data_IF_114420481610
#
_entry.id   IF_114420481610
#
_cell.length_a   1.000
_cell.length_b   1.000
_cell.length_c   1.000
_cell.angle_alpha   90.00
_cell.angle_beta   90.00
_cell.angle_gamma   90.00
#
_symmetry.space_group_name_H-M   'P 1'
#
loop_
_entity.id
_entity.type
_entity.pdbx_description
1 polymer ?
#
# COMPACT_ATOMS: atom_id res chain seq x y z
N UNK A 1 -1.49 -5.36 45.75
CA UNK A 1 -2.48 -5.99 46.70
C UNK A 1 -2.24 -5.59 48.35
N UNK A 2 -1.00 -5.46 48.46
CA UNK A 2 -0.84 -5.17 50.15
C UNK A 2 -1.16 -3.67 50.06
N UNK A 3 -1.20 -2.48 49.50
CA UNK A 3 -1.76 -1.24 49.77
C UNK A 3 -3.62 -0.96 49.90
N UNK A 4 -4.14 -1.86 49.48
CA UNK A 4 -5.49 -1.85 49.10
C UNK A 4 -6.52 -2.89 50.44
N UNK A 5 -5.75 -3.79 50.55
CA UNK A 5 -5.92 -4.56 51.83
C UNK A 5 -5.60 -3.91 53.53
N UNK A 6 -4.72 -3.26 52.91
CA UNK A 6 -4.29 -2.39 54.52
C UNK A 6 -5.26 -0.82 54.47
N UNK A 7 -5.42 -0.66 53.58
CA UNK A 7 -6.56 1.02 53.33
C UNK A 7 -8.12 0.32 54.29
N UNK A 8 -8.31 -0.80 53.25
CA UNK A 8 -9.60 -1.50 54.19
C UNK A 8 -9.94 -1.75 54.85
N UNK A 9 -8.71 -3.16 56.00
CA UNK A 9 -8.76 -3.34 57.20
C UNK A 9 -8.32 -1.79 58.28
N UNK A 10 -7.97 -0.48 57.92
CA UNK A 10 -7.85 0.32 58.45
C UNK A 10 -10.07 1.18 58.49
N UNK A 11 -10.26 1.52 57.47
CA UNK A 11 -11.24 0.96 57.02
C UNK A 11 -12.28 0.71 57.80
N UNK A 12 -12.25 -0.64 58.18
CA UNK A 12 -12.98 -1.62 58.61
C UNK A 12 -13.19 -0.98 60.05
N UNK A 13 -11.83 -1.27 60.86
CA UNK A 13 -11.88 -0.79 62.42
C UNK A 13 -12.28 0.73 62.36
N UNK A 14 -12.21 1.44 62.08
CA UNK A 14 -12.56 2.97 61.97
C UNK A 14 -14.17 2.67 62.09
N UNK A 15 -14.84 2.24 60.91
CA UNK A 15 -16.03 2.05 60.58
C UNK A 15 -16.90 1.25 62.11
N UNK A 16 -15.81 0.41 62.66
CA UNK A 16 -16.71 -0.57 63.88
C UNK A 16 -16.38 0.19 65.17
N UNK A 17 -15.69 1.43 65.00
CA UNK A 17 -15.36 1.81 66.03
C UNK A 17 -16.00 3.02 66.36
N UNK A 18 -16.93 3.98 65.64
CA UNK A 18 -17.71 4.51 64.96
C UNK A 18 -18.80 4.06 65.53
N UNK A 19 -19.28 2.96 65.12
CA UNK A 19 -20.43 2.31 65.09
C UNK A 19 -20.22 2.02 66.44
N UNK A 20 -19.46 1.59 67.51
CA UNK A 20 -19.81 1.61 69.00
C UNK A 20 -19.73 2.48 69.81
N UNK A 21 -19.35 3.60 69.20
CA UNK A 21 -19.43 5.13 69.69
C UNK A 21 -20.81 5.90 69.34
N UNK A 22 -21.19 5.35 68.32
CA UNK A 22 -22.98 5.71 67.85
C UNK A 22 -23.92 4.96 68.84
N UNK A 23 -23.13 3.67 68.47
CA UNK A 23 -24.53 2.77 69.49
C UNK A 23 -24.51 3.28 70.47
N UNK A 24 -23.41 3.23 71.59
CA UNK A 24 -23.61 3.59 73.00
C UNK A 24 -24.08 4.82 73.26
N UNK A 25 -24.18 5.64 72.53
CA UNK A 25 -24.86 6.54 72.50
C UNK A 25 -26.62 6.85 71.75
N UNK A 26 -26.78 5.63 71.51
CA UNK A 26 -28.13 5.58 71.07
C UNK A 26 -28.28 6.37 69.78
N UNK A 27 -27.34 6.47 68.44
CA UNK A 27 -27.76 7.32 67.82
C UNK A 27 -27.76 6.49 66.12
N UNK A 28 -28.32 5.76 65.36
CA UNK A 28 -29.73 6.92 65.49
C UNK A 28 -30.62 6.55 66.16
N UNK A 29 -31.89 7.74 66.74
CA UNK A 29 -32.73 7.29 67.68
C UNK A 29 -33.82 6.68 67.03
N UNK A 30 -34.12 5.59 67.49
CA UNK A 30 -34.96 4.64 67.05
C UNK A 30 -36.25 5.00 66.37
N UNK A 31 -36.90 6.08 66.98
CA UNK A 31 -38.34 6.61 66.40
C UNK A 31 -38.53 7.74 65.93
N UNK A 32 -37.13 8.27 65.51
CA UNK A 32 -36.99 9.62 65.07
C UNK A 32 -36.14 9.48 63.49
N UNK A 33 -35.66 7.98 63.43
CA UNK A 33 -34.09 8.25 61.93
C UNK A 33 -34.89 8.25 60.68
N UNK A 34 -35.15 9.27 59.98
CA UNK A 34 -35.35 9.33 58.76
C UNK A 34 -34.13 10.12 58.15
N UNK A 35 -33.14 9.76 58.86
CA UNK A 35 -31.51 10.37 58.03
C UNK A 35 -30.66 9.21 58.48
N UNK A 36 -29.81 9.14 57.41
CA UNK A 36 -28.65 8.05 58.03
C UNK A 36 -28.32 8.80 58.47
N UNK A 37 -27.38 8.00 59.76
CA UNK A 37 -26.23 8.39 60.77
C UNK A 37 -24.67 9.05 60.41
N UNK A 38 -24.01 9.98 61.50
CA UNK A 38 -23.15 10.89 60.00
C UNK A 38 -22.00 9.68 59.97
N UNK A 39 -21.94 8.65 60.87
CA UNK A 39 -20.80 7.96 60.33
C UNK A 39 -20.95 6.88 58.86
N UNK A 40 -22.29 6.68 58.70
CA UNK A 40 -22.80 6.14 57.44
C UNK A 40 -22.75 7.12 56.17
N UNK A 41 -22.82 8.02 56.91
CA UNK A 41 -22.74 9.24 55.72
C UNK A 41 -21.71 9.88 55.37
N UNK A 42 -20.61 9.62 56.39
CA UNK A 42 -19.13 9.67 55.95
C UNK A 42 -18.72 8.82 54.93
N UNK A 43 -19.17 7.60 55.14
CA UNK A 43 -18.78 6.42 54.75
C UNK A 43 -18.98 6.66 52.99
N UNK A 44 -20.16 7.09 52.58
CA UNK A 44 -20.94 7.26 51.74
C UNK A 44 -20.40 8.41 50.62
N UNK A 45 -19.81 9.65 51.38
CA UNK A 45 -19.14 10.50 50.73
C UNK A 45 -17.41 10.04 50.67
N UNK A 46 -16.93 9.05 51.14
CA UNK A 46 -15.60 8.12 50.44
C UNK A 46 -16.02 7.80 49.32
N UNK A 47 -17.04 6.34 49.40
CA UNK A 47 -17.09 5.58 48.52
C UNK A 47 -17.96 6.82 47.05
N UNK A 48 -18.61 8.02 47.49
CA UNK A 48 -18.95 9.01 46.13
C UNK A 48 -17.27 9.54 45.61
N UNK A 49 -16.59 9.65 45.98
CA UNK A 49 -15.42 10.50 45.83
C UNK A 49 -14.28 9.48 45.30
N UNK A 50 -14.21 8.20 45.94
CA UNK A 50 -13.71 7.20 44.91
C UNK A 50 -14.17 6.38 43.72
N UNK A 51 -15.50 6.87 43.83
CA UNK A 51 -15.97 6.42 42.29
C UNK A 51 -16.14 7.68 40.96
N UNK A 52 -15.76 9.10 41.94
CA UNK A 52 -15.98 10.35 41.31
C UNK A 52 -14.10 10.28 40.47
N UNK A 53 -13.33 9.54 41.40
CA UNK A 53 -12.13 9.49 40.98
C UNK A 53 -11.27 8.56 40.09
N UNK A 54 -12.51 7.71 39.84
CA UNK A 54 -12.70 6.19 39.08
C UNK A 54 -12.87 6.94 37.59
N UNK A 55 -14.26 7.52 37.47
CA UNK A 55 -15.11 8.36 36.76
C UNK A 55 -14.02 9.01 35.95
N UNK A 56 -13.19 10.16 36.83
CA UNK A 56 -12.19 10.97 36.24
C UNK A 56 -11.43 10.38 35.51
N UNK A 57 -10.79 9.34 36.12
CA UNK A 57 -9.32 8.40 35.70
C UNK A 57 -10.13 8.02 33.79
N UNK A 58 -11.27 7.38 34.23
CA UNK A 58 -11.28 6.38 32.90
C UNK A 58 -11.85 7.90 31.92
N UNK A 59 -12.59 8.61 32.43
CA UNK A 59 -12.96 9.96 30.99
C UNK A 59 -11.57 10.04 30.45
N UNK A 60 -10.77 10.50 31.49
CA UNK A 60 -9.28 10.97 30.34
C UNK A 60 -8.88 9.88 29.75
N UNK A 61 -8.53 8.36 29.85
CA UNK A 61 -8.79 7.29 29.36
C UNK A 61 -9.26 7.33 27.65
N UNK A 62 -11.17 7.35 28.18
CA UNK A 62 -11.87 7.16 27.26
C UNK A 62 -11.82 8.27 26.33
N UNK A 63 -11.43 9.90 26.46
CA UNK A 63 -10.92 10.50 25.52
C UNK A 63 -10.02 10.31 24.50
N UNK A 64 -9.08 10.24 25.28
CA UNK A 64 -7.55 9.45 24.15
C UNK A 64 -8.22 8.56 23.24
N UNK A 65 -8.72 7.80 23.74
CA UNK A 65 -9.56 6.28 22.64
C UNK A 65 -10.48 6.76 22.01
N UNK A 66 -11.30 7.34 22.26
CA UNK A 66 -12.20 8.25 21.21
C UNK A 66 -11.62 9.01 20.49
N UNK A 67 -10.42 9.67 20.97
CA UNK A 67 -10.12 10.68 19.49
C UNK A 67 -9.59 9.81 18.55
N UNK A 68 -8.57 8.48 19.06
CA UNK A 68 -8.00 7.60 17.81
C UNK A 68 -9.45 6.51 17.20
N UNK A 69 -10.26 6.89 17.80
CA UNK A 69 -11.44 6.14 17.23
C UNK A 69 -11.70 6.83 16.10
N UNK A 70 -12.26 8.60 16.57
CA UNK A 70 -13.40 9.30 15.31
C UNK A 70 -11.42 9.33 14.43
N UNK A 71 -10.54 9.06 14.86
CA UNK A 71 -9.17 9.77 13.97
C UNK A 71 -9.30 8.86 12.83
N UNK A 72 -9.35 7.34 13.41
CA UNK A 72 -9.87 6.32 12.21
C UNK A 72 -10.97 5.86 11.61
N UNK A 73 -12.05 6.52 11.97
CA UNK A 73 -13.45 6.58 11.13
C UNK A 73 -12.90 7.25 10.23
N UNK A 74 -12.36 8.78 10.34
CA UNK A 74 -12.51 10.19 9.50
C UNK A 74 -10.97 9.62 8.35
N UNK A 75 -10.11 8.72 8.86
CA UNK A 75 -9.48 8.15 7.65
C UNK A 75 -10.52 7.06 6.72
N UNK A 76 -10.98 6.10 7.02
CA UNK A 76 -12.44 5.38 6.60
C UNK A 76 -12.43 6.10 5.61
N UNK A 77 -13.45 7.01 6.14
CA UNK A 77 -14.22 7.70 5.07
C UNK A 77 -13.77 8.42 4.08
N UNK A 78 -12.27 9.15 4.17
CA UNK A 78 -11.78 9.90 3.28
C UNK A 78 -11.17 8.84 1.82
N UNK A 79 -10.54 7.61 2.90
CA UNK A 79 -10.59 6.77 1.56
C UNK A 79 -11.44 6.08 0.98
N UNK A 80 -12.57 5.67 1.55
CA UNK A 80 -13.86 5.29 0.96
C UNK A 80 -13.84 6.62 -0.51
N UNK A 81 -13.87 7.42 0.17
CA UNK A 81 -14.53 8.73 -1.23
C UNK A 81 -13.11 8.51 -2.12
N UNK A 82 -11.71 8.42 -1.91
CA UNK A 82 -10.51 8.43 -3.18
C UNK A 82 -10.54 6.88 -3.58
N UNK A 83 -11.24 5.57 -2.91
CA UNK A 83 -11.28 4.61 -3.87
C UNK A 83 -12.63 4.48 -4.68
N UNK A 84 -14.00 5.70 -4.94
CA UNK A 84 -14.34 5.69 -5.25
C UNK A 84 -14.38 6.35 -6.73
N UNK A 85 -13.39 7.76 -6.29
CA UNK A 85 -12.67 8.52 -7.29
C UNK A 85 -11.67 7.51 -8.12
N UNK A 86 -10.98 6.96 -7.91
CA UNK A 86 -10.06 6.12 -8.89
C UNK A 86 -10.55 4.46 -9.12
N UNK A 87 -11.96 4.51 -8.77
CA UNK A 87 -13.24 3.58 -9.38
C UNK A 87 -13.71 4.44 -10.49
N UNK A 88 -13.87 5.46 -10.68
CA UNK A 88 -14.51 6.19 -11.91
C UNK A 88 -13.42 6.46 -12.79
N UNK A 89 -12.03 6.47 -12.30
CA UNK A 89 -11.25 6.88 -13.73
C UNK A 89 -10.91 5.82 -14.13
N UNK A 90 -10.66 4.83 -13.18
CA UNK A 90 -10.86 3.03 -14.03
C UNK A 90 -11.57 3.04 -14.56
N UNK A 91 -12.85 2.82 -14.53
CA UNK A 91 -13.54 2.62 -15.67
C UNK A 91 -13.92 3.64 -17.31
N UNK A 92 -13.59 4.95 -16.42
CA UNK A 92 -12.94 5.68 -17.92
C UNK A 92 -11.86 5.27 -18.85
N UNK A 93 -10.89 5.27 -17.96
CA UNK A 93 -9.66 4.75 -18.39
C UNK A 93 -9.85 3.37 -19.24
N UNK A 94 -10.62 2.36 -18.64
CA UNK A 94 -11.01 1.08 -19.39
C UNK A 94 -11.75 1.48 -20.64
N UNK A 95 -12.53 1.89 -20.78
CA UNK A 95 -13.30 2.89 -21.99
C UNK A 95 -12.41 3.25 -22.78
N UNK A 96 -11.59 3.93 -22.99
CA UNK A 96 -10.79 4.40 -23.73
C UNK A 96 -9.12 3.64 -24.19
N UNK A 97 -9.17 2.64 -23.29
CA UNK A 97 -8.61 1.14 -23.36
C UNK A 97 -9.45 0.34 -24.40
N UNK A 98 -10.42 0.17 -24.14
CA UNK A 98 -10.80 -0.80 -25.80
C UNK A 98 -11.46 -0.10 -26.70
N UNK A 99 -11.88 1.19 -26.69
CA UNK A 99 -12.39 2.01 -27.65
C UNK A 99 -10.44 1.40 -28.26
N UNK A 100 -9.78 2.47 -28.04
CA UNK A 100 -8.44 2.19 -28.60
C UNK A 100 -7.72 0.67 -29.12
N UNK A 101 -7.89 -0.34 -28.07
CA UNK A 101 -7.53 -1.73 -28.67
C UNK A 101 -8.76 -2.52 -29.94
N UNK A 102 -9.91 -1.37 -30.37
CA UNK A 102 -10.72 -1.88 -30.89
C UNK A 102 -10.24 -1.14 -32.30
N UNK A 103 -10.11 0.33 -32.30
CA UNK A 103 -9.55 0.58 -33.46
C UNK A 103 -7.92 -0.38 -33.98
N UNK A 104 -7.07 -0.69 -32.99
CA UNK A 104 -6.11 -1.06 -33.37
C UNK A 104 -6.19 -2.49 -33.71
N UNK A 105 -6.68 -3.44 -33.43
CA UNK A 105 -7.65 -4.61 -33.94
C UNK A 105 -8.12 -4.39 -35.74
N UNK A 106 -8.99 -3.53 -35.32
CA UNK A 106 -9.55 -2.70 -36.84
C UNK A 106 -8.59 -2.55 -37.75
N UNK A 107 -7.41 -1.82 -37.57
CA UNK A 107 -6.62 -1.80 -38.22
C UNK A 107 -5.60 -2.76 -38.52
N UNK A 108 -5.40 -3.72 -37.53
CA UNK A 108 -4.54 -5.63 -37.46
C UNK A 108 -5.38 -5.93 -38.99
N UNK A 109 -6.77 -6.04 -38.56
CA UNK A 109 -7.88 -6.72 -39.48
C UNK A 109 -7.63 -6.16 -40.70
N UNK A 110 -7.57 -4.78 -41.18
CA UNK A 110 -7.29 -4.50 -43.11
C UNK A 110 -5.99 -4.73 -42.60
N UNK A 111 -4.78 -4.26 -42.28
CA UNK A 111 -3.57 -5.03 -42.74
C UNK A 111 -3.50 -6.36 -42.98
N UNK A 112 -3.69 -7.17 -42.32
CA UNK A 112 -4.06 -9.05 -42.53
C UNK A 112 -4.73 -9.23 -43.75
N UNK A 113 -5.74 -8.07 -44.24
CA UNK A 113 -6.47 -8.35 -45.78
C UNK A 113 -6.06 -7.85 -46.48
N UNK A 114 -5.23 -6.59 -46.59
CA UNK A 114 -4.53 -6.09 -47.56
C UNK A 114 -3.06 -6.69 -47.83
N UNK A 115 -2.73 -7.25 -46.71
CA UNK A 115 -1.10 -7.90 -47.40
C UNK A 115 -1.00 -9.53 -46.76
N UNK A 116 -2.09 -10.38 -46.47
CA UNK A 116 -2.07 -11.62 -46.61
C UNK A 116 -1.25 -12.32 -45.02
N UNK A 117 -1.02 -13.42 -45.12
CA UNK A 117 -1.08 -13.98 -43.80
C UNK A 117 0.80 -13.96 -43.53
N UNK A 118 1.18 -13.98 -44.78
CA UNK A 118 2.38 -13.88 -44.37
C UNK A 118 3.37 -12.22 -44.08
N UNK A 119 2.58 -11.50 -43.48
CA UNK A 119 3.30 -10.64 -42.45
C UNK A 119 3.71 -10.99 -41.13
N UNK A 120 3.35 -11.94 -40.58
CA UNK A 120 3.82 -12.78 -39.37
C UNK A 120 5.15 -13.15 -38.95
N UNK A 121 6.20 -13.55 -40.30
CA UNK A 121 7.32 -14.02 -39.45
C UNK A 121 8.28 -13.40 -38.58
N UNK A 122 7.97 -13.18 -37.62
CA UNK A 122 8.75 -12.13 -36.48
C UNK A 122 9.48 -13.37 -35.57
N UNK A 123 11.05 -12.19 -35.87
CA UNK A 123 11.99 -13.02 -35.19
C UNK A 123 11.62 -12.59 -33.40
N UNK A 124 12.22 -13.79 -32.77
CA UNK A 124 11.81 -13.62 -31.21
C UNK A 124 13.31 -12.24 -30.92
N UNK A 125 13.08 -11.53 -29.80
CA UNK A 125 13.85 -10.37 -29.42
C UNK A 125 15.51 -11.34 -29.39
N UNK A 126 15.41 -12.47 -28.70
CA UNK A 126 16.76 -13.20 -28.08
C UNK A 126 17.53 -13.61 -29.99
N UNK A 127 16.56 -14.37 -30.72
CA UNK A 127 17.19 -14.86 -31.91
C UNK A 127 17.48 -13.40 -32.72
N UNK A 128 17.17 -12.50 -32.44
CA UNK A 128 17.77 -11.09 -33.22
C UNK A 128 19.15 -10.82 -32.26
N UNK A 129 19.25 -10.84 -31.16
CA UNK A 129 20.51 -10.57 -30.68
C UNK A 129 21.55 -11.06 -30.50
N UNK A 130 21.14 -12.46 -31.13
CA UNK A 130 22.11 -13.72 -31.13
C UNK A 130 23.01 -12.91 -32.64
N UNK A 131 22.10 -13.22 -33.67
CA UNK A 131 21.86 -12.70 -35.19
C UNK A 131 23.09 -11.33 -35.04
N UNK A 132 22.39 -10.21 -34.52
CA UNK A 132 23.24 -9.03 -34.03
C UNK A 132 24.45 -8.86 -33.60
N UNK A 133 24.59 -9.89 -32.54
CA UNK A 133 25.99 -10.63 -32.05
C UNK A 133 26.90 -11.16 -33.10
N UNK A 134 26.30 -11.98 -33.99
CA UNK A 134 27.27 -12.67 -34.73
C UNK A 134 27.44 -11.91 -36.15
N UNK A 135 26.19 -11.02 -36.44
CA UNK A 135 26.90 -9.81 -37.96
C UNK A 135 28.07 -9.29 -37.13
N UNK A 136 27.91 -9.14 -35.94
CA UNK A 136 29.52 -7.53 -35.16
C UNK A 136 30.40 -8.74 -35.17
N UNK A 137 30.52 -9.39 -35.04
CA UNK A 137 31.43 -10.69 -35.06
C UNK A 137 32.02 -11.19 -36.06
N UNK A 138 31.84 -11.10 -37.10
CA UNK A 138 32.02 -11.68 -38.36
C UNK A 138 32.34 -10.99 -39.16
N UNK A 139 31.51 -9.14 -38.74
CA UNK A 139 32.25 -8.13 -39.62
C UNK A 139 33.80 -8.03 -39.29
N UNK A 140 33.91 -8.33 -37.67
CA UNK A 140 35.54 -7.70 -37.29
C UNK A 140 36.72 -7.71 -38.13
N UNK A 141 36.87 -9.26 -38.47
CA UNK A 141 38.07 -9.96 -38.92
C UNK A 141 37.91 -9.31 -40.35
N UNK A 142 36.71 -9.70 -41.16
CA UNK A 142 36.78 -8.94 -42.45
C UNK A 142 37.59 -7.70 -42.81
N UNK A 143 37.02 -6.83 -41.79
CA UNK A 143 37.59 -5.22 -41.63
C UNK A 143 38.93 -5.22 -41.06
N UNK A 144 39.28 -5.78 -40.25
CA UNK A 144 40.47 -5.36 -39.81
C UNK A 144 41.74 -5.67 -40.56
N UNK A 145 41.68 -6.81 -41.97
CA UNK A 145 42.09 -7.19 -42.55
C UNK A 145 42.21 -5.51 -43.80
N UNK A 146 41.50 -5.27 -44.46
CA UNK A 146 41.55 -4.01 -44.82
C UNK A 146 42.17 -2.86 -44.17
N UNK A 147 42.08 -2.53 -43.06
CA UNK A 147 42.54 -1.28 -42.20
C UNK A 147 44.21 -1.77 -41.71
N UNK A 148 44.49 -3.16 -41.49
CA UNK A 148 46.20 -3.03 -41.51
C UNK A 148 46.80 -2.62 -42.78
N UNK A 149 46.20 -2.55 -43.99
CA UNK A 149 47.11 -1.51 -44.81
C UNK A 149 47.55 -0.08 -44.55
N UNK A 150 47.01 0.53 -43.82
CA UNK A 150 47.14 2.12 -43.39
C UNK A 150 48.47 2.12 -42.49
N UNK A 151 49.28 0.35 -42.53
CA UNK A 151 50.33 0.75 -41.61
C UNK A 151 50.39 1.39 -40.43
N UNK A 152 49.75 1.04 -39.83
CA UNK A 152 49.28 1.83 -38.15
C UNK A 152 49.82 0.61 -37.39
N UNK A 153 49.32 1.66 -36.11
CA UNK A 153 49.59 0.66 -35.27
C UNK A 153 48.54 -1.13 -34.59
N UNK A 154 48.76 -2.10 -34.37
CA UNK A 154 47.68 -3.09 -34.77
C UNK A 154 46.16 -2.84 -33.70
N UNK A 155 46.95 -2.03 -32.39
CA UNK A 155 45.55 -1.58 -31.66
C UNK A 155 44.25 -0.69 -32.25
N UNK A 156 45.35 0.41 -33.07
CA UNK A 156 44.69 1.64 -33.72
C UNK A 156 43.66 1.01 -35.22
N UNK A 157 43.88 -0.05 -35.73
CA UNK A 157 43.52 -1.29 -36.77
C UNK A 157 42.14 -1.52 -35.65
N UNK A 158 42.14 -1.97 -34.87
CA UNK A 158 41.22 -3.16 -34.02
C UNK A 158 40.21 -1.93 -33.32
N UNK A 159 40.60 -0.62 -33.21
CA UNK A 159 39.42 0.04 -32.79
C UNK A 159 39.11 0.93 -33.75
N UNK A 160 39.75 1.29 -35.34
CA UNK A 160 39.09 1.65 -36.29
C UNK A 160 37.88 0.88 -36.83
N UNK A 161 38.44 -0.94 -36.83
CA UNK A 161 36.73 -1.52 -37.26
C UNK A 161 35.70 -2.24 -36.49
N UNK A 162 36.17 -1.96 -34.74
CA UNK A 162 35.21 -1.56 -33.83
C UNK A 162 34.32 -0.66 -34.07
N UNK A 163 34.78 0.30 -34.32
CA UNK A 163 33.75 1.81 -34.31
C UNK A 163 33.02 1.30 -35.74
N UNK A 164 33.64 0.94 -36.90
CA UNK A 164 32.87 1.10 -37.78
C UNK A 164 31.66 -0.17 -38.16
N UNK A 165 32.30 -1.36 -37.43
CA UNK A 165 31.22 -2.43 -37.64
C UNK A 165 30.27 -2.55 -36.50
N UNK A 166 30.13 -1.66 -35.31
CA UNK A 166 29.19 -1.05 -34.82
C UNK A 166 28.42 0.22 -35.13
N UNK A 167 29.08 0.75 -36.10
CA UNK A 167 28.29 2.00 -36.51
C UNK A 167 27.76 1.16 -37.94
N UNK A 168 27.68 0.16 -38.39
CA UNK A 168 27.26 -0.79 -39.77
C UNK A 168 26.21 -1.03 -39.02
N UNK A 169 26.06 -1.66 -38.02
CA UNK A 169 25.59 -2.45 -37.22
C UNK A 169 23.95 -1.97 -36.49
N UNK A 170 24.84 -0.58 -35.88
CA UNK A 170 23.92 -0.07 -35.37
C UNK A 170 22.55 0.95 -36.18
N UNK A 171 22.91 1.57 -37.21
CA UNK A 171 22.55 2.24 -38.32
C UNK A 171 21.64 0.93 -39.30
N UNK A 172 22.23 -0.09 -39.39
CA UNK A 172 21.20 -0.82 -39.94
C UNK A 172 19.76 -1.29 -38.90
N UNK A 173 19.95 -1.32 -37.38
CA UNK A 173 19.42 -1.58 -36.73
C UNK A 173 18.23 0.12 -36.49
N UNK A 174 18.89 0.95 -36.87
CA UNK A 174 18.23 2.03 -36.81
C UNK A 174 17.18 2.14 -37.73
N UNK A 175 17.63 2.06 -38.94
CA UNK A 175 16.81 2.00 -40.36
C UNK A 175 15.94 1.19 -40.26
N UNK A 176 16.20 -0.16 -39.90
CA UNK A 176 15.26 -1.60 -39.87
C UNK A 176 13.95 -0.82 -39.06
N UNK A 177 14.02 -0.05 -37.44
CA UNK A 177 13.00 0.57 -36.90
C UNK A 177 12.39 1.69 -37.74
N UNK A 178 12.99 2.43 -38.64
CA UNK A 178 12.59 3.96 -38.73
C UNK A 178 11.48 3.24 -40.35
N UNK A 179 12.37 2.45 -41.19
CA UNK A 179 11.30 1.32 -41.88
C UNK A 179 10.02 0.98 -41.43
N UNK A 180 9.85 0.41 -40.25
CA UNK A 180 8.52 -0.06 -39.35
C UNK A 180 7.78 1.13 -38.60
N UNK A 181 7.77 2.17 -39.12
CA UNK A 181 7.32 3.65 -38.88
C UNK A 181 6.29 4.20 -39.99
N UNK A 182 5.30 4.34 -39.82
CA UNK A 182 4.07 4.45 -40.90
C UNK A 182 4.07 6.16 -41.16
N UNK A 183 4.98 6.75 -40.17
CA UNK A 183 4.89 8.37 -40.21
C UNK A 183 6.37 8.54 -39.81
N UNK A 184 7.13 8.95 -40.37
CA UNK A 184 8.26 9.74 -39.86
C UNK A 184 8.28 10.68 -39.75
N UNK A 185 8.53 11.23 -38.68
CA UNK A 185 8.86 12.85 -38.36
C UNK A 185 9.92 13.18 -39.07
N UNK A 186 10.33 14.80 -40.02
CA UNK A 186 10.86 14.85 -40.80
C UNK A 186 12.27 14.78 -39.91
N UNK A 187 13.04 14.93 -38.82
CA UNK A 187 13.68 14.79 -38.41
C UNK A 187 14.34 13.11 -38.59
N UNK A 188 13.15 12.26 -38.70
CA UNK A 188 13.34 10.62 -38.48
C UNK A 188 13.65 10.80 -40.11
N UNK A 189 12.91 11.32 -41.32
CA UNK A 189 13.06 11.33 -42.17
C UNK A 189 14.53 11.54 -42.92
N UNK A 190 15.42 12.47 -42.22
CA UNK A 190 16.98 12.89 -42.46
C UNK A 190 17.62 11.95 -41.63
N UNK A 191 17.44 11.71 -40.72
CA UNK A 191 18.13 10.18 -40.14
C UNK A 191 18.09 9.34 -40.65
N UNK A 192 16.65 8.64 -41.04
CA UNK A 192 16.66 7.75 -42.50
C UNK A 192 17.57 7.87 -43.48
N UNK A 193 17.97 9.05 -44.26
CA UNK A 193 18.35 9.19 -45.17
C UNK A 193 20.43 9.37 -44.93
N UNK A 194 20.52 9.85 -43.59
CA UNK A 194 21.76 9.10 -42.95
C UNK A 194 22.20 8.03 -43.02
N UNK A 195 21.02 7.05 -42.13
CA UNK A 195 21.36 5.38 -42.25
C UNK A 195 21.16 4.95 -42.73
N UNK A 196 20.87 5.43 -44.61
CA UNK A 196 21.38 4.73 -46.15
C UNK A 196 22.48 5.28 -46.38
N UNK A 197 22.69 6.64 -47.10
CA UNK A 197 24.07 7.22 -47.38
C UNK A 197 25.48 6.73 -46.45
N UNK A 198 25.56 7.31 -45.34
CA UNK A 198 26.69 6.87 -44.53
C UNK A 198 27.18 5.52 -44.61
N UNK A 199 26.42 4.37 -44.59
CA UNK A 199 26.90 3.33 -44.67
C UNK A 199 27.21 2.59 -46.11
N UNK A 200 26.77 3.12 -47.26
CA UNK A 200 26.91 3.18 -48.31
C UNK A 200 28.69 3.55 -48.67
N UNK A 201 28.91 4.75 -48.59
CA UNK A 201 29.88 5.68 -48.75
C UNK A 201 30.83 4.86 -47.55
N UNK A 202 31.29 4.72 -46.31
CA UNK A 202 31.59 3.80 -46.15
C UNK A 202 32.16 2.21 -46.48
N UNK A 203 30.92 1.31 -47.17
CA UNK A 203 31.06 0.01 -47.65
C UNK A 203 32.01 0.30 -49.03
N UNK A 204 31.92 1.33 -49.55
CA UNK A 204 32.08 1.92 -50.58
C UNK A 204 33.98 2.82 -50.61
N UNK A 205 34.16 3.51 -49.62
CA UNK A 205 35.44 3.36 -49.37
C UNK A 205 36.23 2.46 -48.78
N UNK A 206 35.78 1.48 -47.89
CA UNK A 206 36.73 0.48 -47.88
C UNK A 206 37.18 -0.89 -48.92
N UNK A 207 35.70 -0.80 -49.67
CA UNK A 207 35.65 -1.38 -50.93
C UNK A 207 37.51 -0.88 -51.42
N UNK A 208 37.18 0.82 -52.05
CA UNK A 208 38.27 1.43 -52.73
C UNK A 208 40.04 0.68 -51.96
N UNK A 209 39.88 1.24 -50.65
CA UNK A 209 41.17 0.66 -49.55
C UNK A 209 41.47 -0.76 -50.34
N UNK A 210 40.87 -1.67 -49.91
CA UNK A 210 40.99 -3.10 -50.19
C UNK A 210 41.06 -3.64 -51.50
N UNK A 211 41.21 -2.69 -53.05
CA UNK A 211 41.07 -2.97 -54.27
C UNK A 211 42.53 -2.38 -54.09
N UNK A 212 43.32 -1.39 -53.66
CA UNK A 212 44.43 -1.41 -53.39
C UNK A 212 45.79 -2.31 -52.60
N UNK A 213 45.38 -3.07 -51.96
CA UNK A 213 45.85 -4.16 -51.24
C UNK A 213 45.85 -5.18 -51.97
N UNK A 214 44.26 -5.53 -53.01
CA UNK A 214 44.63 -6.91 -53.81
C UNK A 214 45.81 -5.93 -55.45
N UNK A 215 45.78 -5.38 -55.51
CA UNK A 215 47.19 -4.94 -56.81
C UNK A 215 48.12 -4.92 -56.01
N UNK A 216 48.50 -4.48 -54.73
CA UNK A 216 49.85 -4.79 -54.27
C UNK A 216 49.97 -6.25 -53.99
N UNK A 217 49.50 -7.36 -53.51
CA UNK A 217 49.37 -8.13 -53.04
C UNK A 217 49.86 -9.12 -54.74
N UNK A 218 49.68 -8.99 -55.86
CA UNK A 218 49.85 -9.58 -57.38
C UNK A 218 49.32 -10.94 -57.60
N UNK A 219 48.84 -11.45 -56.50
CA UNK A 219 48.39 -12.92 -57.09
C UNK A 219 47.11 -13.39 -56.60
N UNK A 220 46.06 -12.66 -56.74
CA UNK A 220 44.74 -13.04 -57.32
C UNK A 220 44.30 -13.60 -58.49
N UNK A 221 43.75 -14.62 -58.46
CA UNK A 221 43.62 -15.67 -60.17
C UNK A 221 42.12 -14.59 -60.30
N UNK A 222 41.85 -13.86 -59.47
CA UNK A 222 40.85 -12.91 -60.24
C UNK A 222 41.27 -11.70 -59.96
N UNK A 223 40.22 -10.59 -60.86
CA UNK A 223 40.77 -9.04 -61.40
C UNK A 223 39.86 -8.26 -59.74
N UNK A 224 41.03 -7.43 -59.71
CA UNK A 224 40.98 -6.73 -58.54
C UNK A 224 39.40 -6.19 -58.30
N UNK A 225 39.02 -5.27 -59.38
CA UNK A 225 37.38 -5.43 -59.48
C UNK A 225 36.40 -6.21 -59.05
N UNK A 226 36.88 -7.13 -59.15
CA UNK A 226 35.72 -8.35 -59.12
C UNK A 226 36.06 -8.85 -57.59
N UNK A 227 37.18 -8.75 -57.20
CA UNK A 227 37.42 -8.81 -55.70
C UNK A 227 36.10 -7.43 -55.05
N UNK A 228 36.37 -6.68 -55.55
CA UNK A 228 36.23 -5.38 -54.72
C UNK A 228 34.87 -5.54 -54.68
N UNK A 229 34.12 -5.93 -55.92
CA UNK A 229 32.80 -5.97 -56.29
C UNK A 229 32.28 -6.67 -55.35
N UNK A 230 32.93 -7.90 -55.26
CA UNK A 230 32.21 -9.55 -54.37
C UNK A 230 32.34 -8.57 -52.79
N UNK A 231 33.23 -7.70 -52.54
CA UNK A 231 33.14 -7.19 -51.24
C UNK A 231 32.12 -6.35 -50.61
N UNK A 232 31.71 -5.46 -51.94
CA UNK A 232 30.83 -4.23 -51.73
C UNK A 232 29.28 -5.41 -51.35
N UNK A 233 29.34 -6.21 -52.26
CA UNK A 233 27.88 -7.28 -52.81
C UNK A 233 27.59 -8.05 -50.83
N UNK A 234 28.93 -8.34 -50.65
CA UNK A 234 28.88 -9.28 -49.21
C UNK A 234 28.36 -8.13 -48.23
N UNK A 235 29.37 -6.84 -48.03
CA UNK A 235 28.73 -6.00 -47.42
C UNK A 235 27.61 -5.50 -47.45
N UNK A 236 26.77 -5.00 -48.63
CA UNK A 236 25.12 -4.63 -48.45
C UNK A 236 24.70 -5.82 -48.17
N UNK A 237 24.87 -7.27 -48.12
CA UNK A 237 23.96 -8.15 -48.14
C UNK A 237 23.72 -8.29 -46.58
N UNK A 238 24.81 -8.49 -45.73
CA UNK A 238 24.96 -8.24 -44.42
C UNK A 238 24.40 -7.42 -44.21
N UNK A 239 24.17 -6.02 -44.30
CA UNK A 239 23.47 -4.38 -43.73
C UNK A 239 22.44 -4.54 -44.48
N UNK A 240 21.92 -5.20 -45.35
CA UNK A 240 20.54 -5.17 -45.66
C UNK A 240 19.92 -6.34 -45.13
N UNK A 241 20.28 -7.31 -44.12
CA UNK A 241 19.76 -8.46 -43.72
C UNK A 241 19.99 -8.26 -42.42
N UNK A 242 20.85 -7.73 -41.43
CA UNK A 242 20.52 -6.86 -40.30
C UNK A 242 19.33 -5.76 -40.86
N UNK A 243 19.29 -5.02 -41.46
CA UNK A 243 17.99 -3.85 -41.62
C UNK A 243 16.98 -4.74 -41.47
N UNK A 244 16.62 -5.85 -42.44
CA UNK A 244 15.15 -6.31 -42.37
C UNK A 244 14.83 -7.70 -40.98
N UNK A 245 15.95 -7.71 -40.39
CA UNK A 245 15.68 -8.22 -39.10
C UNK A 245 15.34 -7.17 -38.03
N UNK A 246 16.04 -5.95 -38.00
CA UNK A 246 15.51 -5.32 -37.19
C UNK A 246 14.18 -4.68 -37.25
N UNK A 247 13.64 -4.47 -38.48
CA UNK A 247 12.43 -4.26 -39.33
C UNK A 247 11.28 -5.55 -38.90
N UNK A 248 11.42 -6.73 -38.62
CA UNK A 248 10.61 -7.77 -38.37
C UNK A 248 10.58 -7.84 -37.05
N UNK A 249 11.34 -7.32 -35.90
CA UNK A 249 12.06 -7.27 -34.55
C UNK A 249 10.70 -6.54 -33.70
N UNK A 250 10.62 -5.32 -34.62
CA UNK A 250 9.89 -3.90 -33.80
C UNK A 250 8.74 -3.58 -34.41
N UNK A 251 7.69 -4.17 -33.76
CA UNK A 251 6.52 -3.61 -33.67
C UNK A 251 5.88 -2.57 -33.04
N UNK A 252 5.40 -1.63 -34.53
CA UNK A 252 4.86 -0.35 -33.68
C UNK A 252 3.74 -0.70 -33.26
N UNK A 253 3.14 -1.50 -33.31
CA UNK A 253 1.53 -1.81 -32.55
C UNK A 253 1.84 -2.23 -31.33
N UNK A 254 2.65 -3.54 -31.13
CA UNK A 254 2.75 -3.51 -29.61
C UNK A 254 3.57 -2.67 -28.47
N UNK A 255 3.83 -1.59 -29.31
CA UNK A 255 4.23 0.03 -28.29
C UNK A 255 2.90 0.51 -27.88
N UNK A 256 1.69 0.35 -29.16
CA UNK A 256 0.64 0.82 -29.02
C UNK A 256 -0.15 0.89 -27.98
N UNK A 257 -0.23 -0.53 -27.95
CA UNK A 257 -0.84 -1.59 -27.06
C UNK A 257 -0.44 -1.67 -25.97
N UNK A 258 1.18 -1.31 -25.56
CA UNK A 258 1.92 -1.04 -24.38
C UNK A 258 1.12 0.02 -23.45
N UNK A 259 1.47 1.18 -24.53
CA UNK A 259 1.04 2.70 -24.27
C UNK A 259 -0.24 2.78 -23.62
N UNK A 260 -1.43 1.97 -24.08
CA UNK A 260 -2.67 2.19 -23.82
C UNK A 260 -3.54 1.06 -22.37
N UNK A 261 -2.50 -0.25 -22.29
CA UNK A 261 -2.16 -1.30 -20.58
C UNK A 261 -1.66 -0.31 -19.46
N UNK A 262 -0.24 0.50 -19.77
CA UNK A 262 0.08 1.15 -18.74
C UNK A 262 -0.66 2.11 -17.95
N UNK A 263 -1.47 2.82 -18.05
CA UNK A 263 -2.22 3.54 -17.52
C UNK A 263 -3.15 3.23 -16.57
N UNK A 264 -3.75 2.10 -17.52
CA UNK A 264 -4.68 1.27 -16.51
C UNK A 264 -4.01 0.06 -15.60
N UNK A 265 -2.68 -0.13 -15.33
CA UNK A 265 -1.77 -1.21 -15.10
C UNK A 265 -1.60 -0.67 -13.69
N UNK A 266 -1.42 0.91 -13.47
CA UNK A 266 -0.69 1.89 -12.42
C UNK A 266 -2.36 2.52 -11.85
N UNK A 267 -3.48 2.45 -12.36
CA UNK A 267 -4.29 2.99 -11.75
C UNK A 267 -4.88 1.67 -10.69
N UNK A 268 -5.13 0.40 -11.35
CA UNK A 268 -5.74 -0.72 -10.58
C UNK A 268 -3.87 -1.33 -9.64
N UNK A 269 -3.03 -0.97 -9.59
CA UNK A 269 -2.16 -0.87 -8.64
C UNK A 269 -2.54 0.00 -7.54
N UNK A 270 -3.09 0.89 -7.79
CA UNK A 270 -3.04 2.29 -6.75
C UNK A 270 -4.22 1.60 -6.22
N UNK A 271 -5.34 1.30 -6.57
CA UNK A 271 -7.00 0.84 -6.47
C UNK A 271 -6.96 -0.33 -5.02
N UNK A 272 -5.48 -1.02 -5.50
CA UNK A 272 -5.53 -2.30 -4.65
C UNK A 272 -4.63 -1.75 -3.12
N UNK A 273 -4.01 -1.06 -3.39
CA UNK A 273 -3.26 -0.43 -2.59
C UNK A 273 -3.87 0.09 -1.68
N UNK A 274 -5.17 0.71 -1.92
CA UNK A 274 -6.10 2.05 -1.58
C UNK A 274 -6.87 1.03 -0.41
N UNK A 275 -7.16 0.01 -1.27
CA UNK A 275 -8.14 -0.94 -0.73
C UNK A 275 -7.40 -2.01 0.72
N UNK A 276 -6.31 -2.42 0.51
CA UNK A 276 -5.46 -3.30 1.29
C UNK A 276 -5.44 -2.06 2.69
N UNK A 277 -5.10 -0.79 2.48
CA UNK A 277 -5.04 -0.02 3.51
C UNK A 277 -6.43 0.26 4.23
N UNK A 278 -7.49 0.46 3.67
CA UNK A 278 -8.76 -0.03 4.10
C UNK A 278 -9.40 -1.16 4.75
N UNK A 279 -8.66 -2.23 4.63
CA UNK A 279 -8.99 -3.57 5.29
C UNK A 279 -8.45 -3.65 6.40
N UNK A 280 -7.05 -3.11 6.46
CA UNK A 280 -6.43 -2.78 8.08
C UNK A 280 -6.64 -1.82 8.56
N UNK A 281 -7.23 -0.60 8.55
CA UNK A 281 -7.64 0.41 9.05
C UNK A 281 -9.01 -0.28 9.64
N UNK A 282 -10.03 -1.01 8.71
CA UNK A 282 -10.88 -1.41 9.48
C UNK A 282 -11.02 -2.80 10.59
N UNK A 283 -9.89 -3.30 10.43
CA UNK A 283 -9.36 -4.43 11.08
C UNK A 283 -9.18 -3.56 12.41
N UNK A 284 -7.84 -2.34 12.39
CA UNK A 284 -7.56 -1.91 13.54
C UNK A 284 -8.52 -1.32 14.31
N UNK A 285 -9.49 -0.87 13.67
CA UNK A 285 -11.00 0.14 14.52
C UNK A 285 -11.81 -1.10 14.92
N UNK A 286 -11.63 -2.19 14.29
CA UNK A 286 -13.06 -3.08 15.17
C UNK A 286 -12.18 -3.69 16.83
N UNK A 287 -10.46 -3.81 16.84
CA UNK A 287 -9.67 -4.09 17.77
C UNK A 287 -9.97 -2.25 18.84
N UNK A 288 -9.67 -1.29 18.45
CA UNK A 288 -10.37 -0.28 19.10
C UNK A 288 -11.41 -0.38 19.67
N UNK A 289 -12.43 -1.02 19.34
CA UNK A 289 -13.77 -0.61 19.66
C UNK A 289 -13.83 -1.92 20.79
N UNK A 290 -13.25 -3.22 20.43
CA UNK A 290 -13.13 -4.02 21.29
C UNK A 290 -12.51 -4.15 22.77
N UNK A 291 -11.19 -3.13 22.38
CA UNK A 291 -10.95 -2.57 23.38
C UNK A 291 -11.29 -1.28 24.58
N UNK A 292 -11.85 -0.55 24.24
CA UNK A 292 -12.83 0.44 24.87
C UNK A 292 -13.89 0.04 25.40
N UNK A 293 -14.38 -1.21 24.97
CA UNK A 293 -15.18 -2.07 25.38
C UNK A 293 -14.66 -2.39 26.54
N UNK A 294 -13.59 -3.30 26.19
CA UNK A 294 -13.12 -4.31 27.38
C UNK A 294 -12.94 -3.49 28.16
N UNK A 295 -12.02 -2.35 28.31
CA UNK A 295 -11.68 -1.42 29.25
C UNK A 295 -12.76 -0.55 30.22
N UNK A 296 -13.89 -0.49 29.84
CA UNK A 296 -15.09 0.14 29.94
C UNK A 296 -15.70 -1.29 31.35
N UNK A 297 -15.74 -1.96 30.52
CA UNK A 297 -15.99 -3.46 31.61
C UNK A 297 -15.08 -3.54 32.81
N UNK A 298 -13.77 -3.14 32.56
CA UNK A 298 -13.20 -3.27 33.91
C UNK A 298 -13.14 -2.36 34.77
N UNK A 299 -13.02 -1.02 33.76
CA UNK A 299 -13.71 0.09 35.07
C UNK A 299 -14.82 0.23 36.19
N UNK A 300 -15.97 -0.74 35.29
CA UNK A 300 -17.33 -0.78 35.56
C UNK A 300 -17.11 -2.09 36.74
N UNK A 301 -16.20 -3.41 36.52
CA UNK A 301 -16.41 -3.85 37.93
C UNK A 301 -15.04 -3.41 38.74
N UNK A 302 -14.52 -2.75 38.89
CA UNK A 302 -14.20 -1.86 39.88
C UNK A 302 -14.96 -1.16 40.17
N UNK A 303 -15.41 -0.15 39.88
CA UNK A 303 -16.92 0.73 40.61
C UNK A 303 -17.70 -0.53 41.28
N UNK A 304 -18.05 -1.56 41.17
CA UNK A 304 -18.87 -2.80 41.53
C UNK A 304 -17.75 -2.91 42.94
N UNK A 305 -16.50 -3.10 43.04
CA UNK A 305 -16.02 -3.91 44.00
C UNK A 305 -15.37 -2.72 45.09
N UNK A 306 -15.77 -1.34 44.61
CA UNK A 306 -15.68 -0.05 45.66
C UNK A 306 -17.35 -0.18 45.96
N UNK A 307 -18.49 -0.27 45.66
CA UNK A 307 -19.62 -0.30 45.71
C UNK A 307 -19.90 -1.44 46.88
N UNK A 308 -19.60 -2.78 46.22
CA UNK A 308 -19.58 -3.97 47.42
C UNK A 308 -18.79 -3.69 48.86
N UNK A 309 -17.30 -3.41 48.86
CA UNK A 309 -16.64 -3.14 49.64
C UNK A 309 -17.54 -2.06 50.92
N UNK A 310 -18.17 -1.03 50.41
CA UNK A 310 -18.50 -0.39 51.04
C UNK A 310 -19.89 -0.37 51.32
N UNK A 311 -20.83 -1.46 51.20
CA UNK A 311 -21.76 -2.41 51.30
C UNK A 311 -21.16 -2.83 52.99
N UNK A 312 -20.06 -4.01 52.76
CA UNK A 312 -19.48 -4.63 54.00
C UNK A 312 -19.38 -3.47 54.77
N UNK A 313 -18.78 -2.31 54.66
CA UNK A 313 -18.30 -1.18 55.91
C UNK A 313 -19.69 -1.13 56.61
N UNK A 314 -20.96 -0.80 56.13
CA UNK A 314 -21.90 -0.38 56.18
C UNK A 314 -22.51 -1.61 57.16
N UNK A 315 -22.44 -2.31 57.27
CA UNK A 315 -22.95 -3.84 57.91
C UNK A 315 -21.57 -4.08 59.27
N UNK A 316 -20.79 -3.53 58.63
CA UNK A 316 -19.57 -3.68 60.17
C UNK A 316 -19.88 -2.29 60.96
N UNK A 317 -20.05 -1.31 60.01
CA UNK A 317 -20.88 -0.11 61.59
C UNK A 317 -21.91 -0.23 61.96
N UNK A 318 -23.19 -1.17 61.65
CA UNK A 318 -24.78 -1.14 61.65
C UNK A 318 -24.25 -2.39 63.15
N UNK A 319 -24.00 -3.24 62.85
CA UNK A 319 -23.49 -4.47 63.85
C UNK A 319 -22.94 -3.79 64.68
N UNK A 320 -21.39 -3.37 65.03
CA UNK A 320 -20.92 -2.72 66.16
C UNK A 320 -22.00 -1.71 67.07
N UNK A 321 -22.81 -1.24 65.92
CA UNK A 321 -23.95 0.20 66.61
C UNK A 321 -24.79 -0.65 67.41
N UNK A 322 -25.32 -1.98 66.77
CA UNK A 322 -26.57 -2.64 67.33
C UNK A 322 -25.57 -3.50 68.85
N UNK A 323 -24.49 -4.04 68.85
CA UNK A 323 -23.60 -4.85 69.62
C UNK A 323 -23.72 -3.81 70.91
N UNK A 324 -23.18 -2.55 70.79
CA UNK A 324 -22.78 -1.16 71.94
C UNK A 324 -24.25 -1.01 72.31
N UNK A 325 -25.50 -0.68 71.36
CA UNK A 325 -26.36 -0.46 72.40
C UNK A 325 -27.30 -1.40 73.46
N UNK A 326 -27.49 -0.37 74.47
CA UNK A 326 -28.35 -0.67 75.74
C UNK A 326 -29.85 -1.74 75.17
N UNK A 327 -30.62 -0.77 74.63
CA UNK A 327 -32.02 -1.24 74.03
C UNK A 327 -31.99 -2.50 73.36
N UNK A 328 -31.05 -3.04 72.15
CA UNK A 328 -30.69 -3.90 71.32
C UNK A 328 -31.99 -3.76 70.29
N UNK A 329 -32.82 -2.74 70.01
CA UNK A 329 -33.56 -2.25 69.02
C UNK A 329 -32.99 -2.01 67.93
N UNK A 330 -33.10 -2.24 66.67
CA UNK A 330 -32.69 -2.25 65.28
C UNK A 330 -33.62 -0.79 65.07
N UNK A 331 -33.22 0.57 64.30
CA UNK A 331 -33.43 1.37 64.03
C UNK A 331 -33.83 1.16 62.85
N UNK A 332 -35.48 1.67 62.53
CA UNK A 332 -35.86 1.95 61.00
C UNK A 332 -34.92 1.74 60.19
N UNK A 333 -34.22 3.00 59.78
CA UNK A 333 -32.99 3.28 59.25
C UNK A 333 -32.07 2.90 58.72
N UNK A 334 -31.86 1.39 59.26
CA UNK A 334 -31.32 0.54 59.03
C UNK A 334 -31.67 -0.79 57.94
N UNK A 335 -32.75 -0.80 57.53
CA UNK A 335 -33.40 -1.28 56.86
C UNK A 335 -33.17 -1.00 55.40
N UNK A 336 -33.12 -0.08 55.03
CA UNK A 336 -32.63 0.68 53.66
C UNK A 336 -31.64 1.17 53.86
N UNK A 337 -30.75 1.20 52.82
CA UNK A 337 -29.61 1.38 52.16
C UNK A 337 -28.95 2.53 51.33
N UNK A 338 -28.14 3.23 52.08
CA UNK A 338 -28.03 4.67 50.90
C UNK A 338 -27.76 4.16 49.60
N UNK A 339 -28.52 4.78 48.61
CA UNK A 339 -28.35 4.65 46.98
C UNK A 339 -27.05 5.54 46.53
N UNK A 340 -26.17 4.73 45.28
CA UNK A 340 -25.26 5.04 44.91
C UNK A 340 -25.62 5.13 43.48
N UNK A 341 -25.80 6.21 43.04
CA UNK A 341 -25.42 6.56 41.51
C UNK A 341 -23.92 6.27 40.63
N UNK A 342 -24.11 5.83 40.05
CA UNK A 342 -22.59 5.44 39.31
C UNK A 342 -22.59 6.60 38.58
N UNK A 343 -21.65 7.04 38.45
CA UNK A 343 -21.16 8.14 37.36
C UNK A 343 -21.40 8.13 35.92
N UNK A 344 -22.29 8.85 35.36
CA UNK A 344 -22.90 8.49 33.93
C UNK A 344 -21.93 8.36 33.25
N UNK A 345 -20.50 8.74 33.41
CA UNK A 345 -19.09 8.31 31.90
C UNK A 345 -18.67 6.88 32.13
N UNK A 346 -19.34 6.47 33.47
CA UNK A 346 -18.84 4.91 33.46
C UNK A 346 -20.10 4.20 32.92
N UNK A 347 -21.13 4.52 32.73
CA UNK A 347 -22.53 3.97 32.52
C UNK A 347 -22.60 4.03 31.08
N UNK A 348 -22.46 4.21 30.47
CA UNK A 348 -21.83 4.65 28.67
C UNK A 348 -21.22 4.92 27.60
N UNK A 349 -20.34 3.77 26.60
CA UNK A 349 -19.65 5.02 25.87
C UNK A 349 -20.21 5.49 25.12
N UNK A 350 -19.93 6.80 24.27
CA UNK A 350 -20.25 7.53 23.81
C UNK A 350 -19.23 7.38 22.66
N UNK A 351 -19.94 6.88 21.76
CA UNK A 351 -19.58 6.70 20.12
C UNK A 351 -19.84 7.88 19.06
N UNK A 352 -20.36 8.70 19.43
CA UNK A 352 -20.68 9.71 18.77
C UNK A 352 -19.32 10.85 18.09
N UNK A 353 -19.04 10.86 16.52
CA UNK A 353 -17.85 11.31 16.03
C UNK A 353 -18.64 12.96 15.33
N UNK A 354 -18.48 13.85 15.61
CA UNK A 354 -18.90 14.88 14.80
C UNK A 354 -18.54 15.07 13.52
N UNK A 355 -17.67 14.96 12.95
CA UNK A 355 -16.85 14.19 11.64
C UNK A 355 -17.54 13.70 10.87
N UNK A 356 -18.07 12.20 11.46
CA UNK A 356 -18.49 11.29 10.43
C UNK A 356 -19.82 10.30 11.05
N UNK A 357 -21.09 11.84 11.23
CA UNK A 357 -22.07 10.96 11.75
C UNK A 357 -22.66 9.57 10.92
N UNK A 358 -22.41 9.65 10.09
CA UNK A 358 -23.48 8.20 8.95
C UNK A 358 -22.35 7.12 9.33
N UNK A 359 -21.44 7.00 9.86
CA UNK A 359 -20.48 5.41 10.05
C UNK A 359 -20.85 4.92 11.11
N UNK A 360 -21.11 6.15 12.54
CA UNK A 360 -21.26 5.30 13.83
C UNK A 360 -22.78 4.63 13.85
N UNK A 361 -23.82 4.78 13.07
CA UNK A 361 -24.67 3.41 12.88
C UNK A 361 -24.24 2.29 12.57
N UNK A 362 -23.51 1.86 11.65
CA UNK A 362 -23.08 0.77 11.29
C UNK A 362 -22.34 -0.23 11.98
N UNK A 363 -21.45 0.66 13.06
CA UNK A 363 -20.73 -0.47 14.07
C UNK A 363 -21.48 -0.69 15.16
N UNK A 364 -22.94 -0.67 15.51
CA UNK A 364 -23.69 -0.79 16.45
C UNK A 364 -24.24 -2.46 15.69
N UNK A 365 -24.68 -2.59 14.26
CA UNK A 365 -25.27 -3.78 13.86
C UNK A 365 -24.39 -5.12 13.95
N UNK A 366 -22.69 -5.03 13.62
CA UNK A 366 -21.87 -5.96 13.71
C UNK A 366 -21.55 -6.31 15.19
N UNK A 367 -22.39 -5.84 16.40
CA UNK A 367 -22.30 -6.45 17.69
C UNK A 367 -23.73 -6.62 18.15
N UNK A 368 -24.82 -6.78 17.37
CA UNK A 368 -25.98 -7.23 17.83
C UNK A 368 -26.00 -9.16 17.14
N UNK A 369 -25.65 -8.99 16.48
CA UNK A 369 -25.60 -10.53 15.35
C UNK A 369 -24.73 -11.78 16.64
N UNK A 370 -23.73 -11.37 17.27
CA UNK A 370 -23.04 -12.13 17.95
C UNK A 370 -23.63 -12.68 19.60
N UNK A 371 -24.64 -12.43 19.90
CA UNK A 371 -25.46 -11.94 20.60
C UNK A 371 -26.54 -12.81 20.76
N UNK A 372 -26.84 -13.24 19.77
CA UNK A 372 -27.84 -14.27 19.24
C UNK A 372 -27.72 -15.67 18.76
N UNK A 373 -26.44 -15.78 18.90
CA UNK A 373 -26.18 -17.09 18.81
C UNK A 373 -25.50 -18.12 20.16
N UNK A 374 -25.47 -17.40 21.21
CA UNK A 374 -25.51 -17.44 22.93
C UNK A 374 -26.44 -17.81 23.72
N UNK A 375 -27.70 -18.09 23.17
CA UNK A 375 -28.81 -18.61 23.93
C UNK A 375 -29.27 -19.99 23.70
#
# INVERSE_FOLDING_TARGET
>A
MVIRDIIWYFQRIQARRRGRYDGAQGVPVPEEASTFPAGEFRLKRMTDRALEELARHWAHIDKRLKGRYCGMLREVRLLKISLTETEFEFRRLKVVHEDNMGAINEDRKVKRTKWGPEHEWRMNPLGYLMFMLAILIGEFPLNAIAFRLFGEAEVLTYVMTLVLAVSLVGSAHVLGIFLSMEKPSKVQLLLLAVCVVAPLGAIFAIALVREAYVIELGHSGMSPRAVTATFILINLLIYSIATVLSYLTHDPMARQIRMTEAPLRQVKRQMSRMQRRKEKLEIRLQYLVAWRQKTLRAVMHEAHIITNAFEELIQEYRMSNLEARKEKTVPAIFKDHPEFSLPVAIQVLDWYCPEVPDLVATSRVMTSSSSKQAS
#
